data_IF_153227951931
#
_entry.id   IF_153227951931
#
_cell.length_a   1.000
_cell.length_b   1.000
_cell.length_c   1.000
_cell.angle_alpha   90.00
_cell.angle_beta   90.00
_cell.angle_gamma   90.00
#
_symmetry.space_group_name_H-M   'P 1'
#
loop_
_entity.id
_entity.type
_entity.pdbx_description
1 polymer ?
#
# COMPACT_ATOMS: atom_id res chain seq x y z
N UNK A 1 10.39 -17.79 6.99
CA UNK A 1 9.07 -17.01 6.53
C UNK A 1 9.06 -16.18 7.56
N UNK A 2 8.69 -14.69 6.90
CA UNK A 2 9.08 -13.49 7.63
C UNK A 2 7.97 -13.33 8.23
N UNK A 3 7.51 -13.03 9.49
CA UNK A 3 6.08 -12.54 10.37
C UNK A 3 6.64 -11.33 11.17
N UNK A 4 7.61 -10.81 10.25
CA UNK A 4 7.81 -9.31 11.27
C UNK A 4 6.79 -7.95 10.83
N UNK A 5 6.55 -7.04 11.63
CA UNK A 5 5.64 -5.88 11.39
C UNK A 5 5.98 -5.37 9.94
N UNK A 6 7.68 -5.37 9.24
CA UNK A 6 7.79 -4.25 8.34
C UNK A 6 7.27 -5.41 7.35
N UNK A 7 7.48 -6.68 7.23
CA UNK A 7 6.97 -7.58 6.06
C UNK A 7 5.36 -7.43 6.43
N UNK A 8 4.61 -7.89 7.39
CA UNK A 8 3.47 -7.25 7.33
C UNK A 8 2.71 -5.75 6.96
N UNK A 9 3.29 -4.96 7.12
CA UNK A 9 2.77 -3.76 6.73
C UNK A 9 2.84 -3.71 5.49
N UNK A 10 3.79 -4.02 4.80
CA UNK A 10 4.13 -3.83 3.19
C UNK A 10 3.20 -5.07 2.57
N UNK A 11 2.56 -5.97 3.24
CA UNK A 11 1.55 -6.83 2.74
C UNK A 11 0.66 -6.82 2.71
N UNK A 12 -0.44 -5.67 3.54
CA UNK A 12 -1.14 -5.53 4.14
C UNK A 12 -1.79 -3.97 2.73
N UNK A 13 -0.54 -3.56 2.72
CA UNK A 13 -0.42 -1.97 1.65
C UNK A 13 -0.23 -2.75 -0.24
N UNK A 14 -0.01 -3.65 -0.04
CA UNK A 14 0.19 -4.70 -1.46
C UNK A 14 -1.32 -5.10 -1.40
N UNK A 15 -1.89 -5.67 -0.68
CA UNK A 15 -3.21 -6.28 -0.59
C UNK A 15 -4.35 -5.21 -0.71
N UNK A 16 -4.33 -3.66 -0.33
CA UNK A 16 -5.29 -2.63 -0.57
C UNK A 16 -4.98 -2.43 -1.92
N UNK A 17 -3.84 -2.04 -2.30
CA UNK A 17 -3.66 -1.10 -3.87
C UNK A 17 -3.71 -2.21 -4.78
N UNK A 18 -4.23 -3.66 -4.30
CA UNK A 18 -4.85 -4.64 -5.57
C UNK A 18 -6.36 -4.94 -5.56
N UNK A 19 -6.88 -4.45 -4.37
CA UNK A 19 -8.15 -4.73 -4.92
C UNK A 19 -9.00 -3.82 -5.41
N UNK A 20 -10.40 -4.38 -6.50
CA UNK A 20 -10.80 -3.24 -6.93
C UNK A 20 -11.23 -1.91 -6.50
N UNK A 21 -11.53 -0.84 -7.17
CA UNK A 21 -11.90 0.32 -6.40
C UNK A 21 -13.06 -0.10 -6.77
N UNK A 22 -14.06 0.37 -5.71
CA UNK A 22 -15.94 0.44 -5.52
C UNK A 22 -16.03 1.56 -6.03
N UNK A 23 -17.34 1.26 -7.39
CA UNK A 23 -18.25 2.28 -7.63
C UNK A 23 -18.68 3.40 -7.00
N UNK A 24 -18.75 5.06 -7.60
CA UNK A 24 -18.98 5.94 -6.87
C UNK A 24 -18.53 6.04 -5.34
N UNK A 25 -17.75 5.62 -5.18
CA UNK A 25 -16.70 5.69 -4.02
C UNK A 25 -16.12 6.86 -3.99
N UNK A 26 -15.35 7.41 -2.82
CA UNK A 26 -14.50 8.90 -2.90
C UNK A 26 -12.91 8.83 -3.88
N UNK A 27 -12.78 6.89 -3.60
CA UNK A 27 -11.85 6.54 -4.31
C UNK A 27 -11.44 6.68 -6.06
N UNK A 28 -12.95 6.26 -6.15
CA UNK A 28 -13.51 5.86 -7.82
C UNK A 28 -13.26 7.87 -8.17
N UNK A 29 -14.08 8.30 -7.63
CA UNK A 29 -14.02 10.08 -7.85
C UNK A 29 -12.88 10.80 -7.99
N UNK A 30 -12.28 9.92 -7.14
CA UNK A 30 -10.31 11.14 -6.91
C UNK A 30 -9.83 10.59 -8.32
N UNK A 31 -9.95 9.26 -8.73
CA UNK A 31 -9.50 8.38 -9.70
C UNK A 31 -9.96 9.66 -11.15
N UNK A 32 -11.09 9.42 -11.01
CA UNK A 32 -11.84 10.57 -12.14
C UNK A 32 -11.29 11.62 -12.48
N UNK A 33 -11.32 12.55 -11.38
CA UNK A 33 -11.16 13.70 -11.02
C UNK A 33 -9.33 14.04 -11.39
N UNK A 34 -8.64 13.53 -11.27
CA UNK A 34 -7.18 13.75 -11.21
C UNK A 34 -6.21 12.99 -12.49
N UNK A 35 -7.12 13.09 -13.68
CA UNK A 35 -6.86 12.02 -14.97
C UNK A 35 -5.32 10.53 -14.56
N UNK A 36 -4.92 10.45 -13.45
CA UNK A 36 -3.50 10.08 -13.25
C UNK A 36 -4.17 9.00 -12.55
N UNK A 37 -4.36 7.21 -12.92
CA UNK A 37 -4.59 6.58 -11.78
C UNK A 37 -3.03 6.12 -11.03
N UNK A 38 -2.37 6.35 -10.21
CA UNK A 38 -1.47 5.96 -9.23
C UNK A 38 -0.64 4.36 -9.08
N UNK A 39 -1.82 3.57 -9.56
CA UNK A 39 -1.98 2.39 -8.99
C UNK A 39 -1.74 2.31 -7.33
N UNK A 40 -2.06 3.06 -6.59
CA UNK A 40 -1.82 3.25 -5.75
C UNK A 40 -3.07 3.77 -5.17
N UNK A 41 -3.89 3.20 -3.91
CA UNK A 41 -5.36 3.96 -4.05
C UNK A 41 -5.03 4.94 -2.86
N UNK A 42 -3.96 4.96 -1.88
CA UNK A 42 -3.28 5.85 -0.84
C UNK A 42 -3.10 7.16 -1.62
N UNK A 43 -1.98 7.08 -2.46
CA UNK A 43 -2.18 8.04 -3.38
C UNK A 43 -3.46 9.13 -4.17
N UNK A 44 -4.25 7.97 -4.79
CA UNK A 44 -5.30 8.13 -5.36
C UNK A 44 -6.33 9.35 -4.09
N UNK A 45 -5.74 8.80 -3.34
CA UNK A 45 -7.06 9.54 -1.89
C UNK A 45 -6.73 10.51 -1.50
N UNK A 46 -5.55 10.32 -1.14
CA UNK A 46 -4.50 11.31 -0.39
C UNK A 46 -2.66 11.73 -0.91
N UNK A 47 -2.95 12.77 -1.51
CA UNK A 47 -1.34 12.77 -2.34
C UNK A 47 -0.20 12.74 -1.35
N UNK A 48 -0.59 13.88 -0.23
CA UNK A 48 0.93 13.07 0.41
C UNK A 48 0.99 11.71 1.38
N UNK A 49 -0.05 10.89 1.09
CA UNK A 49 0.55 9.98 1.78
C UNK A 49 1.42 8.98 1.02
N UNK A 50 2.54 8.72 1.83
CA UNK A 50 3.98 8.04 1.25
C UNK A 50 4.10 6.92 1.99
N UNK A 51 3.31 6.10 2.54
CA UNK A 51 3.14 5.01 3.18
C UNK A 51 4.66 3.64 2.72
N UNK A 52 5.38 4.29 1.63
CA UNK A 52 6.16 3.24 1.54
C UNK A 52 7.43 3.91 1.81
N UNK A 53 7.71 4.94 2.21
CA UNK A 53 8.92 5.93 3.10
C UNK A 53 8.95 5.08 4.25
N UNK A 54 7.72 5.04 5.14
CA UNK A 54 7.76 4.62 6.59
C UNK A 54 8.41 2.52 6.49
N UNK A 55 8.18 2.27 5.16
CA UNK A 55 8.52 0.86 5.75
C UNK A 55 10.16 0.92 5.06
N UNK A 56 10.63 1.75 4.04
CA UNK A 56 11.62 1.67 3.19
C UNK A 56 12.55 2.59 4.70
N UNK A 57 12.35 2.83 5.60
CA UNK A 57 13.09 3.68 6.80
C UNK A 57 12.68 2.60 7.73
N UNK A 58 12.00 1.69 8.00
CA UNK A 58 12.38 0.73 9.03
C UNK A 58 13.35 -0.41 8.58
N UNK A 59 13.58 -0.74 7.32
CA UNK A 59 14.10 -1.52 6.63
C UNK A 59 15.60 -0.61 6.97
N UNK A 60 15.35 0.42 6.58
CA UNK A 60 16.97 1.30 7.28
C UNK A 60 17.37 1.15 8.05
N UNK A 61 16.73 1.37 9.35
CA UNK A 61 17.18 1.35 11.22
C UNK A 61 17.40 -0.22 10.97
N UNK A 62 17.03 -1.64 9.67
CA UNK A 62 17.79 -2.48 10.48
C UNK A 62 16.66 -3.24 11.49
N UNK A 63 15.29 -2.60 11.67
CA UNK A 63 14.55 -3.16 12.36
C UNK A 63 14.13 -4.30 11.76
N UNK A 64 13.89 -4.91 10.21
CA UNK A 64 13.50 -6.29 9.30
C UNK A 64 13.13 -5.71 7.72
N UNK A 65 13.17 -7.02 7.35
CA UNK A 65 13.47 -7.28 6.22
C UNK A 65 12.03 -6.69 5.61
N UNK A 66 11.64 -6.50 4.40
CA UNK A 66 9.90 -6.71 3.31
C UNK A 66 9.84 -7.12 2.64
N UNK A 67 10.26 -8.51 2.83
CA UNK A 67 10.25 -9.83 2.24
C UNK A 67 9.31 -10.38 3.02
N UNK A 68 7.99 -10.92 2.59
CA UNK A 68 7.02 -11.60 2.86
C UNK A 68 6.52 -12.88 1.78
N UNK A 69 5.71 -14.13 2.30
CA UNK A 69 5.24 -14.84 1.17
C UNK A 69 4.03 -14.89 1.90
N UNK A 70 2.86 -14.34 0.73
CA UNK A 70 1.48 -14.48 0.85
C UNK A 70 1.17 -16.09 1.31
N UNK A 71 0.58 -16.90 2.07
CA UNK A 71 -0.18 -18.29 1.88
C UNK A 71 -1.30 -17.59 1.68
N UNK A 72 -2.35 -18.55 0.60
CA UNK A 72 -3.67 -17.93 0.57
C UNK A 72 -4.07 -19.44 0.85
N UNK A 73 -5.39 -19.16 1.72
CA UNK A 73 -5.84 -20.64 2.25
C UNK A 73 -7.32 -21.26 1.65
#
# INVERSE_FOLDING_TARGET
MSYGPVALDKAYADIVNSQSVLQESYLDEQRHKHNNDFNNHFKNTHRETYWKVCIDYAVKLGLESKKYKLIEV
#
